data_IF_865091982070
#
_entry.id   IF_865091982070
#
_cell.length_a   1.000
_cell.length_b   1.000
_cell.length_c   1.000
_cell.angle_alpha   90.00
_cell.angle_beta   90.00
_cell.angle_gamma   90.00
#
_symmetry.space_group_name_H-M   'P 1'
#
loop_
_entity.id
_entity.type
_entity.pdbx_description
1 polymer ?
#
# COMPACT_ATOMS: atom_id res chain seq x y z
N UNK A 1 29.86 -2.78 -0.63
CA UNK A 1 28.63 -2.89 0.28
C UNK A 1 27.83 -3.33 -1.05
N UNK A 2 26.93 -4.78 -0.34
CA UNK A 2 25.56 -5.14 -1.23
C UNK A 2 25.03 -4.93 -0.64
N UNK A 3 23.80 -4.84 -1.74
CA UNK A 3 21.80 -4.88 -1.55
C UNK A 3 21.77 -5.44 -0.42
N UNK A 4 21.07 -4.64 0.48
CA UNK A 4 20.49 -4.99 1.78
C UNK A 4 21.30 -4.51 2.87
N UNK A 5 22.71 -3.69 2.95
CA UNK A 5 23.91 -3.53 3.97
C UNK A 5 23.05 -2.25 4.30
N UNK A 6 23.29 -2.63 5.68
CA UNK A 6 22.49 -0.88 6.59
C UNK A 6 23.82 -0.02 6.20
N UNK A 7 23.85 0.85 5.38
CA UNK A 7 24.34 1.81 5.75
C UNK A 7 24.57 3.36 6.87
N UNK A 8 23.40 3.76 7.36
CA UNK A 8 22.84 4.30 8.39
C UNK A 8 21.78 4.22 9.54
N UNK A 9 21.83 4.36 10.09
CA UNK A 9 20.77 4.84 11.30
C UNK A 9 20.14 6.09 11.77
N UNK A 10 19.18 6.27 11.34
CA UNK A 10 18.91 7.86 12.11
C UNK A 10 18.01 7.34 13.15
N UNK A 11 18.00 8.58 14.01
CA UNK A 11 17.40 8.01 15.81
C UNK A 11 15.86 8.24 15.42
N UNK A 12 15.42 6.34 16.20
CA UNK A 12 14.26 5.86 15.33
C UNK A 12 13.10 6.14 17.32
N UNK A 13 13.47 6.94 18.18
CA UNK A 13 13.20 6.99 19.32
C UNK A 13 11.35 7.20 19.23
N UNK A 14 11.07 8.55 18.21
CA UNK A 14 9.98 9.09 18.14
C UNK A 14 9.06 8.22 17.26
N UNK A 15 9.68 8.05 16.50
CA UNK A 15 9.04 6.69 15.09
C UNK A 15 8.70 5.54 16.35
N UNK A 16 9.24 5.50 17.07
CA UNK A 16 8.87 4.39 17.86
C UNK A 16 7.63 4.31 18.69
N UNK A 17 7.88 5.45 19.82
CA UNK A 17 6.73 6.18 20.15
C UNK A 17 5.48 6.62 19.25
N UNK A 18 5.63 6.85 18.75
CA UNK A 18 4.49 7.42 16.97
C UNK A 18 3.73 5.15 16.81
N UNK A 19 4.78 4.69 16.75
CA UNK A 19 4.56 3.08 16.60
C UNK A 19 3.22 3.09 17.58
N UNK A 20 4.10 2.88 18.60
CA UNK A 20 3.43 1.87 20.15
C UNK A 20 1.71 3.60 20.16
N UNK A 21 1.62 4.45 20.11
CA UNK A 21 0.59 5.26 20.04
C UNK A 21 -0.44 4.77 18.96
N UNK A 22 -0.04 4.66 17.97
CA UNK A 22 -1.26 4.20 17.00
C UNK A 22 -1.74 2.20 17.04
N UNK A 23 -0.86 1.44 17.68
CA UNK A 23 -0.81 0.33 18.13
C UNK A 23 -2.25 0.35 19.20
N UNK A 24 -1.60 1.29 19.98
CA UNK A 24 -2.50 1.18 21.37
C UNK A 24 -3.98 1.56 20.91
N UNK A 25 -3.86 2.69 19.93
CA UNK A 25 -5.58 3.27 19.51
C UNK A 25 -5.75 2.31 18.37
N UNK A 26 -5.28 1.50 17.65
CA UNK A 26 -5.59 0.37 17.01
C UNK A 26 -6.64 -1.00 18.05
N UNK A 27 -5.71 -1.17 18.97
CA UNK A 27 -6.03 -1.50 20.52
C UNK A 27 -7.49 -1.29 20.65
N UNK A 28 -7.77 -0.14 21.09
CA UNK A 28 -8.92 0.48 21.49
C UNK A 28 -9.95 0.26 20.80
N UNK A 29 -9.69 0.70 19.25
CA UNK A 29 -10.64 0.54 17.86
C UNK A 29 -11.38 -0.96 18.08
N UNK A 30 -10.50 -1.80 18.65
CA UNK A 30 -10.88 -3.52 18.37
C UNK A 30 -11.65 -4.09 19.26
N UNK A 31 -11.04 -3.35 20.54
CA UNK A 31 -12.07 -3.51 22.07
C UNK A 31 -13.31 -3.13 21.87
N UNK A 32 -13.68 -1.96 20.92
CA UNK A 32 -14.61 -1.32 20.61
C UNK A 32 -15.67 -2.28 20.14
N UNK A 33 -14.95 -2.83 18.29
CA UNK A 33 -15.47 -3.44 17.90
C UNK A 33 -15.50 -4.42 18.50
N UNK A 34 -15.27 -5.26 19.22
CA UNK A 34 -16.02 -6.45 20.18
C UNK A 34 -17.13 -5.99 20.94
N UNK A 35 -16.89 -5.04 21.51
CA UNK A 35 -18.06 -4.80 22.96
C UNK A 35 -19.53 -4.88 21.84
N UNK A 36 -19.53 -4.01 20.61
CA UNK A 36 -20.59 -3.98 19.62
C UNK A 36 -20.74 -5.47 19.44
N UNK A 37 -20.17 -6.37 19.23
CA UNK A 37 -20.58 -7.41 18.53
C UNK A 37 -20.94 -8.62 19.60
N UNK A 38 -20.30 -8.73 20.84
CA UNK A 38 -21.12 -9.04 22.06
C UNK A 38 -22.51 -8.67 22.90
N UNK A 39 -22.86 -7.87 22.58
CA UNK A 39 -24.02 -6.61 22.16
C UNK A 39 -25.25 -7.49 21.27
N UNK A 40 -24.65 -7.41 19.69
CA UNK A 40 -25.30 -8.34 18.82
C UNK A 40 -26.15 -9.49 19.25
N UNK A 41 -25.00 -10.12 19.83
CA UNK A 41 -25.16 -11.74 20.33
C UNK A 41 -26.49 -11.86 21.10
N UNK A 42 -25.96 -10.68 22.32
CA UNK A 42 -27.00 -10.53 23.28
C UNK A 42 -28.28 -10.32 22.61
N UNK A 43 -28.49 -9.11 22.15
CA UNK A 43 -29.93 -8.87 21.08
C UNK A 43 -30.43 -10.05 20.36
N UNK A 44 -29.55 -11.21 19.87
CA UNK A 44 -29.93 -12.01 19.33
C UNK A 44 -30.90 -13.33 19.98
N UNK A 45 -29.83 -13.70 20.78
CA UNK A 45 -30.83 -14.34 22.27
C UNK A 45 -31.50 -13.46 22.50
N UNK A 46 -32.10 -12.47 23.08
CA UNK A 46 -33.59 -11.50 23.18
C UNK A 46 -34.03 -11.94 22.28
N UNK A 47 -34.11 -12.35 20.93
CA UNK A 47 -35.19 -12.25 20.10
C UNK A 47 -35.54 -14.00 20.01
N UNK A 48 -34.79 -14.78 20.23
CA UNK A 48 -34.82 -16.15 20.00
C UNK A 48 -35.65 -16.62 21.40
N UNK A 49 -35.60 -15.91 22.45
CA UNK A 49 -36.14 -16.08 23.78
C UNK A 49 -38.03 -15.26 23.44
N UNK A 50 -38.05 -13.93 22.79
CA UNK A 50 -38.81 -13.21 22.08
C UNK A 50 -40.18 -14.45 21.28
N UNK A 51 -39.71 -15.01 20.23
CA UNK A 51 -39.96 -16.10 19.79
C UNK A 51 -40.40 -17.50 20.64
N UNK A 52 -39.80 -18.10 21.49
CA UNK A 52 -40.50 -18.91 22.35
C UNK A 52 -41.50 -18.17 23.35
N UNK A 53 -41.78 -17.31 23.65
CA UNK A 53 -43.09 -16.47 24.07
C UNK A 53 -44.00 -16.06 23.30
N UNK A 54 -43.69 -15.24 21.95
CA UNK A 54 -44.84 -15.53 21.38
C UNK A 54 -45.17 -17.24 20.76
N UNK A 55 -44.58 -18.24 20.44
CA UNK A 55 -45.14 -19.43 20.10
C UNK A 55 -45.83 -20.08 21.59
N UNK A 56 -45.78 -19.58 22.70
CA UNK A 56 -46.50 -19.76 24.04
C UNK A 56 -47.65 -19.02 23.64
N UNK A 57 -47.82 -17.91 23.43
CA UNK A 57 -49.27 -17.39 23.31
C UNK A 57 -50.06 -17.29 22.25
N UNK A 58 -48.99 -17.77 20.60
CA UNK A 58 -49.68 -18.63 20.24
C UNK A 58 -50.52 -19.92 20.10
N UNK A 59 -50.13 -20.67 20.47
CA UNK A 59 -50.95 -21.93 21.13
C UNK A 59 -51.90 -21.39 22.01
N UNK A 60 -51.67 -20.49 23.02
CA UNK A 60 -52.92 -20.23 24.05
C UNK A 60 -53.86 -19.26 22.89
N UNK A 61 -53.62 -18.62 21.91
CA UNK A 61 -54.70 -17.68 20.83
C UNK A 61 -55.10 -18.76 20.42
N UNK A 62 -54.66 -19.81 19.72
CA UNK A 62 -55.17 -20.83 18.95
C UNK A 62 -56.75 -21.48 19.84
N UNK A 63 -56.27 -22.37 20.81
CA UNK A 63 -56.77 -22.21 22.19
C UNK A 63 -58.33 -21.81 22.34
N UNK A 64 -57.92 -20.94 22.58
CA UNK A 64 -59.08 -19.69 22.88
C UNK A 64 -59.86 -19.12 21.95
N UNK A 65 -59.84 -19.28 20.34
CA UNK A 65 -59.90 -19.26 19.08
C UNK A 65 -61.12 -20.41 18.95
N UNK A 66 -60.65 -21.78 19.22
CA UNK A 66 -61.06 -22.81 18.78
C UNK A 66 -62.75 -23.03 20.19
N UNK A 67 -62.14 -22.37 21.44
CA UNK A 67 -63.57 -22.14 22.16
C UNK A 67 -64.32 -21.18 21.95
N UNK A 68 -63.97 -20.04 21.54
CA UNK A 68 -64.61 -19.00 21.11
C UNK A 68 -65.88 -19.40 19.57
N UNK A 69 -65.20 -20.14 18.98
CA UNK A 69 -66.11 -20.72 17.93
C UNK A 69 -66.73 -21.93 17.92
N UNK A 70 -66.38 -22.87 19.39
CA UNK A 70 -67.33 -23.25 19.98
C UNK A 70 -68.48 -22.87 20.36
N UNK A 71 -68.23 -21.84 20.99
CA UNK A 71 -69.40 -21.43 22.21
C UNK A 71 -70.39 -20.37 21.03
N UNK A 72 -69.56 -19.70 19.66
CA UNK A 72 -70.83 -19.33 19.00
C UNK A 72 -71.63 -20.00 18.10
N UNK A 73 -71.24 -21.24 17.87
CA UNK A 73 -72.28 -22.46 17.24
C UNK A 73 -72.88 -22.86 18.35
N UNK A 74 -72.80 -23.11 19.73
CA UNK A 74 -74.04 -23.32 20.94
C UNK A 74 -74.70 -21.98 21.15
N UNK A 75 -74.16 -20.99 21.29
CA UNK A 75 -75.68 -19.62 21.06
C UNK A 75 -76.40 -19.89 19.79
N UNK A 76 -75.73 -20.07 18.72
CA UNK A 76 -76.49 -20.21 17.59
C UNK A 76 -77.91 -21.07 17.50
N UNK A 77 -77.73 -22.38 18.51
CA UNK A 77 -78.41 -23.47 18.60
C UNK A 77 -79.26 -23.20 20.26
N UNK A 78 -79.01 -21.95 20.78
CA UNK A 78 -79.94 -21.70 22.07
C UNK A 78 -79.14 -22.58 23.25
N UNK A 79 -78.24 -23.30 23.31
CA UNK A 79 -77.53 -24.20 24.11
C UNK A 79 -76.69 -23.16 25.38
N UNK A 80 -76.23 -22.05 25.21
CA UNK A 80 -75.69 -21.09 26.26
C UNK A 80 -76.10 -19.71 26.17
N UNK A 81 -75.64 -19.37 27.28
CA UNK A 81 -76.75 -17.81 27.51
C UNK A 81 -75.36 -16.98 26.76
N UNK A 82 -75.76 -16.01 26.15
CA UNK A 82 -75.07 -14.48 25.63
C UNK A 82 -74.14 -14.20 26.76
N UNK A 83 -74.35 -14.16 27.95
CA UNK A 83 -73.37 -13.59 28.80
C UNK A 83 -72.26 -14.31 28.57
N UNK A 84 -72.31 -15.94 28.38
CA UNK A 84 -71.22 -17.28 28.49
C UNK A 84 -70.72 -16.72 27.26
N UNK A 85 -70.92 -16.74 26.10
CA UNK A 85 -70.21 -16.17 25.32
C UNK A 85 -69.63 -15.20 25.06
N UNK A 86 -69.90 -14.18 25.64
CA UNK A 86 -69.31 -12.57 25.97
C UNK A 86 -68.25 -12.19 26.34
N UNK A 87 -67.98 -13.44 27.69
CA UNK A 87 -66.99 -13.87 28.52
C UNK A 87 -66.22 -14.82 27.82
N UNK A 88 -66.25 -15.19 27.08
CA UNK A 88 -64.92 -16.30 26.02
C UNK A 88 -64.78 -15.25 25.02
N UNK A 89 -65.40 -14.67 24.32
CA UNK A 89 -65.02 -13.68 23.33
C UNK A 89 -63.83 -12.57 24.16
N UNK A 90 -64.16 -12.17 25.28
CA UNK A 90 -63.42 -11.24 26.21
C UNK A 90 -62.07 -12.01 26.01
N UNK A 91 -61.83 -13.11 26.67
CA UNK A 91 -61.02 -13.88 26.87
C UNK A 91 -59.54 -14.37 25.91
N UNK A 92 -60.92 -14.47 24.56
CA UNK A 92 -60.05 -14.39 23.24
C UNK A 92 -59.52 -13.16 23.02
N UNK A 93 -59.83 -11.99 22.95
CA UNK A 93 -59.73 -10.54 22.53
C UNK A 93 -58.75 -10.27 23.56
N UNK A 94 -58.68 -10.39 25.14
CA UNK A 94 -57.28 -10.13 25.99
C UNK A 94 -56.00 -11.15 25.39
N UNK A 95 -56.11 -12.21 24.91
CA UNK A 95 -55.00 -13.35 24.22
C UNK A 95 -54.75 -12.67 23.06
N UNK A 96 -55.77 -12.30 22.37
CA UNK A 96 -55.49 -11.48 21.04
C UNK A 96 -54.78 -10.45 21.08
N UNK A 97 -54.98 -9.64 21.95
CA UNK A 97 -53.94 -8.16 22.65
C UNK A 97 -52.68 -9.28 22.98
N UNK A 98 -52.67 -9.65 24.00
CA UNK A 98 -50.97 -10.07 24.21
C UNK A 98 -50.25 -10.72 23.31
N UNK A 99 -50.39 -11.42 22.04
CA UNK A 99 -50.20 -12.01 20.83
C UNK A 99 -49.47 -10.30 20.39
N UNK A 100 -50.28 -9.88 19.31
CA UNK A 100 -50.21 -8.28 19.53
C UNK A 100 -48.91 -7.66 19.80
N UNK A 101 -48.83 -7.78 21.23
CA UNK A 101 -48.05 -7.34 22.20
C UNK A 101 -46.45 -7.59 21.76
N UNK A 102 -46.40 -9.31 21.90
CA UNK A 102 -45.57 -10.09 21.77
C UNK A 102 -44.74 -9.57 20.56
N UNK A 103 -45.48 -9.83 19.59
CA UNK A 103 -45.14 -9.62 17.91
C UNK A 103 -44.19 -7.83 17.66
N UNK A 104 -44.67 -6.92 18.56
CA UNK A 104 -44.38 -5.50 18.60
C UNK A 104 -43.31 -5.48 19.55
N UNK A 105 -42.91 -5.97 20.34
CA UNK A 105 -41.98 -6.48 21.50
C UNK A 105 -40.46 -7.03 20.52
N UNK A 106 -40.77 -8.03 19.82
CA UNK A 106 -39.79 -8.85 18.64
C UNK A 106 -39.49 -7.53 17.52
N UNK A 107 -40.54 -6.52 17.39
CA UNK A 107 -39.97 -5.95 16.21
C UNK A 107 -39.21 -5.13 16.84
N UNK A 108 -39.60 -4.15 17.96
CA UNK A 108 -38.93 -3.22 18.70
C UNK A 108 -37.07 -4.01 18.77
N UNK A 109 -36.97 -5.24 19.25
CA UNK A 109 -35.61 -6.39 19.48
C UNK A 109 -34.91 -6.34 17.90
N UNK A 110 -35.68 -6.13 17.29
CA UNK A 110 -35.14 -6.34 15.83
C UNK A 110 -34.94 -5.13 15.07
N UNK A 111 -35.04 -4.10 15.47
CA UNK A 111 -34.79 -2.47 15.52
C UNK A 111 -33.57 -2.36 15.99
N UNK A 112 -33.64 -2.77 17.51
CA UNK A 112 -32.48 -2.35 18.32
C UNK A 112 -31.30 -3.40 18.12
N UNK A 113 -31.40 -4.19 16.90
CA UNK A 113 -30.49 -5.24 16.58
C UNK A 113 -29.16 -4.87 15.02
N UNK A 114 -30.58 -4.22 14.57
CA UNK A 114 -30.13 -3.38 13.18
C UNK A 114 -28.99 -2.44 13.40
N UNK A 115 -29.92 -1.83 14.19
CA UNK A 115 -29.22 -0.47 14.84
C UNK A 115 -27.54 -0.84 14.86
N UNK A 116 -27.49 -1.82 16.49
CA UNK A 116 -26.84 -2.75 16.50
C UNK A 116 -25.37 -2.75 15.33
N UNK A 117 -26.00 -3.53 14.07
CA UNK A 117 -25.70 -4.14 13.10
C UNK A 117 -24.58 -2.51 12.35
N UNK A 118 -25.52 -1.74 12.07
CA UNK A 118 -25.05 -0.32 11.47
C UNK A 118 -23.62 0.21 12.52
N UNK A 119 -23.88 0.19 13.77
CA UNK A 119 -22.77 0.82 14.59
C UNK A 119 -21.70 -0.10 14.42
N UNK A 120 -21.87 -1.61 14.15
CA UNK A 120 -20.46 -2.63 14.05
C UNK A 120 -19.70 -1.94 12.93
N UNK A 121 -21.10 -1.76 11.68
CA UNK A 121 -20.28 -1.22 10.47
C UNK A 121 -19.43 -0.28 10.62
N UNK A 122 -19.66 0.73 11.50
CA UNK A 122 -18.59 1.79 12.35
C UNK A 122 -17.61 1.70 12.92
N UNK A 123 -17.68 0.71 13.59
CA UNK A 123 -16.59 0.40 14.33
C UNK A 123 -15.09 -0.39 13.35
N UNK A 124 -15.62 -1.11 12.39
CA UNK A 124 -15.02 -1.89 11.17
C UNK A 124 -14.60 -0.50 10.74
N UNK A 125 -15.20 0.55 10.15
CA UNK A 125 -14.34 1.59 9.43
C UNK A 125 -12.96 2.12 10.24
N UNK A 126 -13.24 2.10 11.85
CA UNK A 126 -12.53 2.75 12.82
C UNK A 126 -11.69 2.07 13.02
N UNK A 127 -11.59 0.20 13.29
CA UNK A 127 -10.91 -0.53 13.06
C UNK A 127 -9.91 -0.24 12.03
N UNK A 128 -10.47 -0.15 10.71
CA UNK A 128 -9.90 0.04 9.83
C UNK A 128 -8.50 1.46 9.50
N UNK A 129 -9.03 2.35 9.66
CA UNK A 129 -8.41 3.85 9.81
C UNK A 129 -7.79 3.46 10.95
N UNK A 130 -7.41 2.70 12.65
CA UNK A 130 -6.78 2.70 13.23
C UNK A 130 -5.35 1.59 12.59
N UNK A 131 -5.55 0.30 11.79
CA UNK A 131 -4.91 -0.26 11.12
C UNK A 131 -3.98 0.64 10.04
N UNK A 132 -4.78 1.46 9.40
CA UNK A 132 -3.85 2.47 8.29
C UNK A 132 -2.76 3.19 9.11
N UNK A 133 -2.84 3.73 10.22
CA UNK A 133 -2.50 4.53 11.07
C UNK A 133 -1.23 3.81 11.61
N UNK A 134 -1.19 2.66 12.17
CA UNK A 134 -0.29 1.55 12.57
C UNK A 134 0.57 0.90 11.28
N UNK A 135 0.21 1.12 9.75
CA UNK A 135 1.12 0.40 9.23
C UNK A 135 1.82 1.89 8.28
N UNK A 136 1.33 2.66 8.93
CA UNK A 136 1.86 4.38 8.32
C UNK A 136 3.06 4.68 9.14
N UNK A 137 2.72 4.56 10.60
CA UNK A 137 3.95 4.78 11.66
C UNK A 137 5.00 3.66 11.07
N UNK A 138 4.54 2.43 11.06
CA UNK A 138 5.14 0.93 10.84
C UNK A 138 6.34 1.72 9.65
N UNK A 139 5.85 2.09 8.52
CA UNK A 139 6.18 2.46 7.23
C UNK A 139 7.13 3.41 7.43
N UNK A 140 6.85 4.45 8.41
CA UNK A 140 7.49 5.89 8.83
C UNK A 140 9.16 5.50 9.81
N UNK A 141 8.74 4.66 10.52
CA UNK A 141 9.88 3.86 11.22
C UNK A 141 10.82 2.99 10.52
N UNK A 142 10.18 2.17 9.34
CA UNK A 142 11.57 1.51 8.52
C UNK A 142 12.28 2.42 7.77
N UNK A 143 12.33 3.93 7.69
CA UNK A 143 12.64 4.71 6.66
C UNK A 143 14.02 5.38 7.89
N UNK A 144 14.03 4.73 9.38
CA UNK A 144 15.12 5.27 9.95
C UNK A 144 16.18 4.32 9.58
N UNK A 145 16.52 3.08 8.99
CA UNK A 145 17.49 1.99 8.73
C UNK A 145 17.60 2.39 7.02
N UNK A 146 18.41 3.26 6.77
CA UNK A 146 19.00 3.91 5.18
C UNK A 146 19.95 2.00 5.18
N UNK A 147 18.95 1.20 3.84
CA UNK A 147 20.24 0.58 3.21
C UNK A 147 20.38 0.86 1.60
N UNK A 148 21.78 -0.22 1.70
CA UNK A 148 21.84 -0.31 0.11
C UNK A 148 21.08 -0.79 -0.72
N UNK A 149 21.06 -0.07 -1.76
CA UNK A 149 19.64 -0.57 -3.03
C UNK A 149 20.18 -1.16 -4.07
N UNK A 150 21.59 -1.19 -4.39
CA UNK A 150 22.48 -1.99 -5.27
C UNK A 150 23.70 -2.23 -4.96
N UNK A 151 24.31 -3.76 -5.42
CA UNK A 151 25.91 -3.86 -4.90
C UNK A 151 26.46 -2.60 -5.52
N UNK A 152 27.85 -2.45 -4.94
CA UNK A 152 28.61 -1.19 -5.48
C UNK A 152 29.69 -0.70 -4.39
N UNK A 153 30.05 0.53 -5.03
CA UNK A 153 31.20 0.86 -3.65
C UNK A 153 30.71 2.40 -3.19
N UNK A 154 30.75 2.29 -1.81
CA UNK A 154 30.29 3.71 -1.22
C UNK A 154 31.27 5.24 -1.86
N UNK A 155 30.60 5.90 -2.41
CA UNK A 155 31.07 7.38 -2.73
C UNK A 155 31.54 7.98 -1.36
N UNK A 156 31.78 9.38 -0.94
CA UNK A 156 32.05 10.28 0.14
C UNK A 156 31.13 10.40 0.82
N UNK A 157 31.33 9.58 2.06
CA UNK A 157 30.42 10.32 3.31
C UNK A 157 30.68 11.50 3.45
N UNK A 158 29.09 12.28 3.67
CA UNK A 158 28.68 13.75 3.90
C UNK A 158 28.32 14.21 4.99
N UNK A 159 27.88 13.08 5.66
CA UNK A 159 27.02 13.07 7.31
C UNK A 159 28.25 12.52 8.07
N UNK A 160 27.91 12.94 9.51
CA UNK A 160 28.50 13.02 10.71
C UNK A 160 27.53 12.17 11.64
N UNK A 161 27.60 11.75 12.60
CA UNK A 161 27.20 11.36 14.06
C UNK A 161 26.64 13.01 14.88
N UNK A 162 25.08 12.50 15.02
CA UNK A 162 24.61 13.74 15.44
C UNK A 162 24.29 14.80 14.37
N UNK A 163 24.67 14.81 13.51
CA UNK A 163 24.16 15.66 12.52
C UNK A 163 22.68 15.15 12.29
N UNK A 164 21.96 16.66 12.19
CA UNK A 164 20.64 16.35 11.78
C UNK A 164 20.20 16.47 10.29
N UNK A 165 19.41 15.52 9.24
CA UNK A 165 19.19 15.26 8.34
C UNK A 165 17.76 15.23 8.10
N UNK A 166 17.73 15.79 6.56
CA UNK A 166 16.28 16.28 6.22
C UNK A 166 15.70 15.40 4.98
N UNK A 167 14.36 15.20 5.33
CA UNK A 167 14.11 14.68 3.65
C UNK A 167 14.75 15.24 2.47
N UNK A 168 14.53 14.24 1.45
CA UNK A 168 15.50 14.74 0.19
C UNK A 168 17.07 14.96 0.63
N UNK A 169 17.77 14.58 1.50
CA UNK A 169 18.87 15.12 1.74
C UNK A 169 19.66 13.83 1.15
N UNK A 170 20.88 14.30 0.40
CA UNK A 170 22.13 13.39 0.11
C UNK A 170 22.58 12.83 1.19
N UNK A 171 22.55 11.77 1.49
CA UNK A 171 23.24 11.11 2.77
C UNK A 171 24.27 10.61 1.96
N UNK A 172 24.73 9.19 1.21
CA UNK A 172 25.65 8.68 1.00
C UNK A 172 25.24 8.85 -0.66
N UNK A 173 26.33 8.89 -1.24
CA UNK A 173 26.25 7.80 -3.25
C UNK A 173 26.62 6.34 -3.26
N UNK A 174 26.12 5.34 -3.81
CA UNK A 174 26.81 4.39 -4.16
C UNK A 174 26.96 4.48 -5.63
N UNK A 175 28.18 4.06 -5.96
CA UNK A 175 28.63 3.58 -7.76
C UNK A 175 28.06 2.60 -7.73
N UNK A 176 27.32 2.27 -8.75
CA UNK A 176 27.15 0.58 -9.07
C UNK A 176 28.48 0.20 -10.00
N UNK A 177 29.34 -0.81 -10.29
CA UNK A 177 30.35 -1.35 -10.55
C UNK A 177 29.75 -2.33 -11.87
N UNK A 178 28.64 -3.33 -11.56
CA UNK A 178 28.09 -3.93 -12.40
C UNK A 178 27.88 -3.76 -13.73
N UNK A 179 27.41 -2.93 -13.62
CA UNK A 179 27.28 -1.87 -15.59
C UNK A 179 28.35 -1.01 -16.05
N UNK A 180 29.62 -1.12 -16.31
CA UNK A 180 30.42 -0.26 -16.69
C UNK A 180 29.76 0.11 -18.54
N UNK A 181 29.99 1.22 -19.40
CA UNK A 181 30.19 1.51 -20.37
C UNK A 181 30.81 2.68 -20.47
N UNK A 182 31.88 2.89 -21.95
CA UNK A 182 32.32 4.01 -22.05
C UNK A 182 31.51 4.84 -23.00
N UNK A 183 32.19 6.32 -22.68
CA UNK A 183 31.19 7.56 -23.57
C UNK A 183 32.67 8.14 -24.29
N UNK A 184 32.92 7.39 -25.24
CA UNK A 184 33.46 8.14 -26.28
C UNK A 184 33.41 9.30 -27.40
N UNK A 185 34.15 10.65 -27.20
CA UNK A 185 33.48 11.74 -27.99
C UNK A 185 34.05 11.54 -29.18
N UNK A 186 33.41 11.58 -30.48
CA UNK A 186 34.06 11.03 -31.38
C UNK A 186 33.61 12.36 -32.23
N UNK A 187 34.77 13.23 -33.00
CA UNK A 187 34.36 14.23 -33.85
C UNK A 187 33.42 14.18 -35.30
N UNK A 188 32.82 14.89 -35.78
CA UNK A 188 31.53 14.84 -36.32
C UNK A 188 32.05 14.49 -37.86
N UNK A 189 33.29 14.37 -38.36
CA UNK A 189 33.55 13.70 -39.44
C UNK A 189 34.30 12.89 -38.99
N UNK A 190 34.37 12.16 -38.39
CA UNK A 190 34.51 10.62 -38.39
C UNK A 190 33.23 9.78 -37.96
N UNK A 191 32.27 10.36 -38.00
CA UNK A 191 30.79 9.43 -37.82
C UNK A 191 30.68 8.70 -38.95
N UNK A 192 30.91 8.93 -40.15
CA UNK A 192 30.39 8.04 -40.86
C UNK A 192 31.25 6.48 -41.28
N UNK A 193 31.73 6.83 -40.65
CA UNK A 193 32.78 5.49 -40.00
C UNK A 193 32.86 4.45 -39.05
N UNK A 194 31.75 4.78 -38.28
CA UNK A 194 30.84 4.39 -37.19
C UNK A 194 29.79 3.32 -37.30
N UNK A 195 29.41 2.52 -36.81
CA UNK A 195 28.07 2.36 -37.06
C UNK A 195 28.03 1.38 -35.75
N UNK A 196 26.80 1.08 -35.23
CA UNK A 196 26.12 0.21 -34.03
C UNK A 196 26.31 -0.63 -34.32
N UNK A 197 26.94 -1.44 -33.27
CA UNK A 197 27.87 -2.79 -33.46
C UNK A 197 29.00 -2.92 -34.07
N UNK A 198 30.07 -1.70 -34.30
CA UNK A 198 31.40 -1.84 -34.41
C UNK A 198 32.35 -1.61 -33.44
N UNK A 199 33.26 -3.18 -33.51
CA UNK A 199 34.13 -3.85 -32.43
C UNK A 199 35.39 -2.42 -32.54
N UNK A 200 35.85 -2.08 -30.98
CA UNK A 200 36.22 -0.73 -30.11
C UNK A 200 37.15 -1.55 -29.35
N UNK A 201 38.47 -1.18 -29.63
CA UNK A 201 39.83 -1.34 -28.65
C UNK A 201 39.67 -0.20 -28.19
N UNK A 202 39.85 -0.25 -26.16
CA UNK A 202 40.05 0.89 -25.88
C UNK A 202 41.33 0.18 -24.48
N UNK A 203 42.16 1.27 -23.99
CA UNK A 203 43.13 1.75 -23.01
C UNK A 203 42.85 2.28 -21.64
N UNK A 204 42.76 2.21 -20.59
CA UNK A 204 42.57 3.07 -19.88
C UNK A 204 44.03 3.52 -19.18
N UNK A 205 43.99 5.26 -19.01
CA UNK A 205 45.21 5.71 -18.69
C UNK A 205 45.45 5.08 -17.40
N UNK A 206 44.88 4.87 -16.40
CA UNK A 206 44.92 4.51 -15.01
C UNK A 206 45.29 3.04 -14.89
N UNK A 207 45.45 2.21 -15.99
CA UNK A 207 45.44 0.87 -16.10
C UNK A 207 46.34 0.52 -17.13
N UNK A 208 47.75 1.22 -17.37
CA UNK A 208 48.49 0.69 -18.51
C UNK A 208 48.82 -1.06 -18.33
N UNK A 209 48.73 -1.39 -19.75
CA UNK A 209 49.07 -2.70 -20.72
C UNK A 209 48.20 -3.43 -20.46
N UNK A 210 46.60 -3.12 -19.84
CA UNK A 210 45.97 -3.42 -20.79
C UNK A 210 44.92 -3.22 -21.68
N UNK A 211 44.46 -3.71 -22.49
CA UNK A 211 43.60 -3.46 -23.77
C UNK A 211 41.88 -4.58 -23.26
N UNK A 212 40.91 -3.42 -23.38
CA UNK A 212 39.86 -3.78 -23.49
C UNK A 212 39.49 -4.07 -24.37
N UNK A 213 37.62 -4.82 -24.50
CA UNK A 213 37.26 -4.89 -26.07
C UNK A 213 35.52 -4.06 -25.62
N UNK A 214 35.02 -3.68 -26.58
CA UNK A 214 33.78 -2.86 -26.28
C UNK A 214 33.38 -3.31 -26.99
N UNK A 215 31.65 -2.45 -27.71
CA UNK A 215 31.07 -3.16 -29.11
C UNK A 215 30.38 -1.81 -28.96
N UNK A 216 30.30 -0.42 -30.17
CA UNK A 216 29.51 0.26 -30.07
C UNK A 216 28.09 0.38 -29.58
N UNK A 217 27.47 0.43 -28.66
CA UNK A 217 25.78 0.37 -28.66
C UNK A 217 24.45 1.22 -28.85
N UNK A 218 24.79 2.87 -28.80
CA UNK A 218 24.68 3.44 -29.24
C UNK A 218 24.87 5.20 -29.79
N UNK A 219 24.64 5.70 -31.06
CA UNK A 219 25.37 6.80 -30.90
C UNK A 219 24.43 7.44 -30.85
N UNK A 220 24.70 9.09 -30.47
CA UNK A 220 23.56 10.19 -29.97
C UNK A 220 23.46 10.74 -30.99
N UNK A 221 21.60 11.36 -31.05
CA UNK A 221 21.89 12.21 -32.09
C UNK A 221 21.81 13.97 -32.14
N UNK A 222 22.67 13.77 -30.84
CA UNK A 222 22.95 15.44 -30.97
C UNK A 222 24.60 15.38 -30.26
N UNK A 223 24.91 16.76 -30.89
CA UNK A 223 26.44 16.87 -30.38
C UNK A 223 25.84 17.50 -29.15
N UNK A 224 27.24 17.27 -28.42
CA UNK A 224 27.71 17.34 -26.72
C UNK A 224 27.44 18.93 -26.77
N UNK A 225 27.51 19.98 -27.83
CA UNK A 225 26.69 21.28 -27.86
C UNK A 225 25.70 21.78 -27.33
N UNK A 226 24.77 20.34 -27.74
CA UNK A 226 23.41 20.48 -28.02
C UNK A 226 22.68 20.39 -26.48
N UNK A 227 23.58 19.80 -25.48
CA UNK A 227 23.39 18.97 -24.22
C UNK A 227 24.18 20.18 -23.35
N UNK A 228 24.92 21.55 -23.88
CA UNK A 228 25.36 22.63 -22.78
C UNK A 228 24.79 22.89 -22.22
N UNK A 229 24.51 23.18 -21.00
CA UNK A 229 23.76 24.69 -20.30
C UNK A 229 23.97 25.75 -20.38
N UNK A 230 24.92 26.40 -21.27
CA UNK A 230 25.33 27.14 -21.68
C UNK A 230 25.47 27.04 -23.46
N UNK A 231 24.78 27.37 -24.41
CA UNK A 231 25.26 27.31 -25.72
C UNK A 231 26.29 28.37 -26.14
N UNK A 232 26.94 27.88 -26.92
CA UNK A 232 27.96 28.98 -27.57
C UNK A 232 26.95 29.51 -28.62
N UNK A 233 27.11 30.44 -28.28
CA UNK A 233 26.17 31.34 -29.24
C UNK A 233 27.25 32.41 -30.04
N UNK A 234 27.21 32.29 -31.58
CA UNK A 234 28.72 33.42 -31.76
C UNK A 234 27.63 34.53 -32.31
N UNK A 235 27.28 35.26 -31.22
CA UNK A 235 26.76 36.45 -31.25
C UNK A 235 27.32 37.89 -31.61
N UNK A 236 28.93 37.81 -32.25
CA UNK A 236 29.67 38.27 -32.41
C UNK A 236 30.05 38.97 -33.96
N UNK A 237 29.52 38.08 -35.12
CA UNK A 237 29.49 38.30 -36.64
C UNK A 237 30.82 37.63 -36.88
N UNK A 238 31.39 36.85 -36.64
CA UNK A 238 32.86 35.91 -37.44
C UNK A 238 32.35 34.88 -37.09
N UNK A 239 32.10 34.04 -38.13
CA UNK A 239 32.04 32.33 -38.17
C UNK A 239 32.44 32.01 -38.04
N UNK A 240 33.12 31.55 -36.70
CA UNK A 240 34.26 29.99 -36.60
C UNK A 240 33.71 29.07 -36.46
N UNK A 241 33.91 28.54 -37.14
CA UNK A 241 33.45 26.97 -37.58
C UNK A 241 34.12 25.65 -36.16
N UNK A 242 33.47 25.64 -35.05
CA UNK A 242 33.70 25.10 -33.72
C UNK A 242 33.37 23.70 -34.53
N UNK A 243 34.87 22.46 -34.37
CA UNK A 243 34.21 21.20 -34.50
C UNK A 243 33.38 20.59 -33.07
N UNK A 244 32.19 19.75 -34.05
CA UNK A 244 31.70 19.47 -32.80
C UNK A 244 31.85 18.13 -32.21
N UNK A 245 31.28 17.72 -31.09
CA UNK A 245 31.56 16.23 -31.38
C UNK A 245 30.39 15.46 -30.63
N UNK A 246 30.50 14.07 -31.06
CA UNK A 246 28.98 13.23 -30.42
C UNK A 246 29.41 12.11 -29.78
N UNK A 247 28.51 12.17 -28.42
CA UNK A 247 29.21 11.11 -27.98
C UNK A 247 28.32 9.57 -28.69
N UNK A 248 29.33 8.68 -28.48
CA UNK A 248 28.96 7.08 -28.67
C UNK A 248 28.92 6.30 -27.00
N UNK A 249 27.83 5.93 -27.18
CA UNK A 249 28.35 4.79 -26.42
C UNK A 249 28.83 3.54 -26.20
N UNK A 250 29.77 2.86 -25.76
CA UNK A 250 30.61 1.65 -25.66
C UNK A 250 30.21 1.16 -24.66
N UNK A 251 29.67 -0.28 -25.04
CA UNK A 251 29.64 -1.49 -24.22
C UNK A 251 30.80 -2.34 -23.99
N UNK A 252 31.24 -2.59 -22.54
CA UNK A 252 32.11 -3.90 -22.53
C UNK A 252 31.87 -5.04 -23.27
N UNK A 253 32.79 -5.85 -24.08
CA UNK A 253 32.29 -6.69 -24.15
C UNK A 253 33.87 -7.71 -24.37
N UNK A 254 33.55 -9.04 -24.08
CA UNK A 254 33.96 -9.93 -24.48
C UNK A 254 35.66 -9.80 -23.05
N UNK A 255 35.52 -9.60 -22.37
CA UNK A 255 36.82 -8.95 -21.27
C UNK A 255 36.93 -10.06 -20.23
N UNK A 256 37.84 -10.48 -19.64
CA UNK A 256 38.11 -10.76 -18.52
C UNK A 256 37.73 -10.26 -17.27
N UNK A 257 36.88 -10.89 -16.18
CA UNK A 257 35.99 -9.93 -15.04
C UNK A 257 36.91 -9.35 -14.32
N UNK A 258 38.45 -9.66 -14.34
CA UNK A 258 39.33 -9.37 -13.24
C UNK A 258 40.00 -8.79 -14.35
N UNK A 259 40.09 -8.19 -15.32
CA UNK A 259 40.29 -7.04 -16.48
C UNK A 259 39.64 -5.97 -16.29
N UNK A 260 38.35 -6.41 -16.17
CA UNK A 260 36.77 -5.37 -15.69
C UNK A 260 37.33 -4.63 -14.28
N UNK A 261 37.13 -5.40 -13.60
CA UNK A 261 37.30 -5.26 -12.15
C UNK A 261 38.48 -4.01 -11.40
N UNK A 262 39.45 -3.80 -12.68
CA UNK A 262 40.17 -2.81 -12.12
C UNK A 262 40.03 -1.39 -12.84
N UNK A 263 39.09 -1.32 -13.27
CA UNK A 263 38.07 -0.39 -14.31
C UNK A 263 37.55 0.47 -12.90
N UNK A 264 37.43 1.85 -13.05
CA UNK A 264 36.74 2.64 -12.35
C UNK A 264 35.87 3.70 -12.92
N UNK A 265 34.93 3.80 -12.63
CA UNK A 265 33.89 5.25 -13.11
C UNK A 265 34.66 6.40 -12.91
N UNK A 266 34.31 7.46 -14.03
CA UNK A 266 35.39 8.25 -14.40
C UNK A 266 36.85 8.15 -14.77
N UNK A 267 37.59 7.35 -15.08
CA UNK A 267 38.34 7.34 -15.62
C UNK A 267 38.76 7.70 -17.35
N UNK A 268 39.46 8.28 -17.46
CA UNK A 268 40.33 8.39 -19.14
C UNK A 268 40.57 7.32 -19.75
N UNK A 269 39.93 7.03 -21.03
CA UNK A 269 40.16 5.94 -22.13
C UNK A 269 40.01 6.72 -23.28
N UNK A 270 41.00 6.16 -24.23
CA UNK A 270 41.80 6.30 -25.24
C UNK A 270 40.50 5.03 -26.77
N UNK A 271 40.06 5.35 -27.11
CA UNK A 271 39.08 4.47 -28.11
C UNK A 271 39.73 4.46 -29.68
N UNK A 272 39.79 3.47 -29.88
CA UNK A 272 39.94 3.33 -31.55
C UNK A 272 38.74 1.84 -31.66
N UNK A 273 38.84 2.62 -32.49
CA UNK A 273 36.74 2.03 -33.39
C UNK A 273 37.40 1.21 -34.53
N UNK A 274 37.57 -0.46 -34.87
CA UNK A 274 38.04 -1.08 -36.07
C UNK A 274 36.82 -0.71 -37.07
N UNK A 275 37.35 -0.01 -38.10
CA UNK A 275 36.26 -0.39 -39.71
C UNK A 275 36.60 -1.33 -40.15
#
# INVERSE_FOLDING_TARGET
IHKGDTLLVIEDAEFRLRLAQAEADLANALAGQQVTHAGIATTQNNLTVNDAGIEEVCVQRANAERELQRYKKLLEEDAVTRQQYDNVKTAYDAINARYEQALRMKHTTSLIKEEQTHQLGQNEAAVRLAQAAVDLARLNLSYTVIIATCDGMTGRKAIHEGQLVQPGQTLVDIVDNSDLWVIANYRETQLPNIKEGAEVIFTADAVPGIVYKGVVESISDATGAAFSLIPQDNATGNFVKVEQRVPVRIRLQGNDADKVSRLRTGFNVECKVKY
#
